data_IF_928857965083
#
_entry.id   IF_928857965083
#
_cell.length_a   1.000
_cell.length_b   1.000
_cell.length_c   1.000
_cell.angle_alpha   90.00
_cell.angle_beta   90.00
_cell.angle_gamma   90.00
#
_symmetry.space_group_name_H-M   'P 1'
#
loop_
_entity.id
_entity.type
_entity.pdbx_description
1 polymer ?
#
# COMPACT_ATOMS: atom_id res chain seq x y z
N UNK A 1 29.73 -0.68 18.84
CA UNK A 1 28.71 -1.46 17.80
C UNK A 1 27.46 -0.88 17.23
N UNK A 2 27.71 -1.12 16.01
CA UNK A 2 26.93 0.14 15.27
C UNK A 2 25.11 -0.67 15.18
N UNK A 3 23.90 0.50 15.61
CA UNK A 3 22.82 0.10 15.77
C UNK A 3 22.10 1.30 14.82
N UNK A 4 22.50 1.58 13.63
CA UNK A 4 21.57 2.01 12.59
C UNK A 4 20.49 1.77 12.77
N UNK A 5 19.33 2.20 13.57
CA UNK A 5 17.74 2.71 13.13
C UNK A 5 17.83 3.28 11.88
N UNK A 6 17.21 2.32 11.03
CA UNK A 6 16.44 2.45 9.59
C UNK A 6 15.87 3.60 9.50
N UNK A 7 16.57 4.74 9.17
CA UNK A 7 15.71 6.17 8.93
C UNK A 7 14.30 5.76 8.34
N UNK A 8 13.57 7.05 9.20
CA UNK A 8 12.13 7.18 8.96
C UNK A 8 12.24 7.67 7.87
N UNK A 9 11.24 7.26 6.48
CA UNK A 9 11.50 7.96 5.37
C UNK A 9 10.91 9.47 5.57
N UNK A 10 11.43 10.70 5.14
CA UNK A 10 11.23 11.89 5.43
C UNK A 10 9.57 12.00 4.44
N UNK A 11 8.93 12.69 5.30
CA UNK A 11 7.52 13.15 4.58
C UNK A 11 7.75 14.17 4.14
N UNK A 12 8.02 14.63 2.14
CA UNK A 12 7.30 15.16 1.69
C UNK A 12 7.46 15.61 0.24
N UNK A 13 8.41 15.35 -0.22
CA UNK A 13 8.86 15.03 -1.81
C UNK A 13 7.66 13.96 -2.60
N UNK A 14 6.96 14.37 -2.85
CA UNK A 14 6.14 13.42 -4.17
C UNK A 14 6.01 11.78 -3.52
N UNK A 15 5.92 11.18 -2.63
CA UNK A 15 5.85 9.90 -2.70
C UNK A 15 5.59 8.92 -3.66
N UNK A 16 6.32 7.97 -4.63
CA UNK A 16 5.50 7.06 -5.86
C UNK A 16 4.10 6.72 -4.90
N UNK A 17 3.15 6.43 -5.92
CA UNK A 17 2.49 5.66 -5.25
C UNK A 17 2.45 4.43 -4.53
N UNK A 18 3.68 3.64 -4.84
CA UNK A 18 4.03 2.02 -4.32
C UNK A 18 4.68 3.03 -2.73
N UNK A 19 5.81 3.76 -2.77
CA UNK A 19 5.62 4.26 -1.56
C UNK A 19 4.79 4.51 -0.36
N UNK A 20 3.57 5.28 -1.24
CA UNK A 20 2.51 5.68 -0.35
C UNK A 20 1.56 4.35 0.32
N UNK A 21 1.78 3.35 -0.77
CA UNK A 21 0.68 2.55 -0.38
C UNK A 21 2.02 1.30 0.97
N UNK A 22 3.02 1.13 0.47
CA UNK A 22 3.65 0.81 2.04
C UNK A 22 3.46 1.29 3.01
N UNK A 23 3.70 2.98 3.23
CA UNK A 23 3.54 3.62 4.20
C UNK A 23 2.07 3.87 4.69
N UNK A 24 0.93 3.52 4.03
CA UNK A 24 0.08 3.50 4.27
C UNK A 24 -0.39 1.87 4.71
N UNK A 25 0.06 1.00 4.42
CA UNK A 25 -0.19 -0.43 4.87
C UNK A 25 0.62 -0.64 6.11
N UNK A 26 1.92 -0.24 6.49
CA UNK A 26 2.28 -0.35 7.75
C UNK A 26 1.79 0.66 8.71
N UNK A 27 0.64 1.35 8.32
CA UNK A 27 0.14 2.24 9.28
C UNK A 27 -1.25 1.15 10.20
N UNK A 28 -1.28 0.71 8.90
CA UNK A 28 -2.63 -0.17 9.04
C UNK A 28 -2.87 -1.33 9.63
N UNK A 29 -1.44 -2.34 9.33
CA UNK A 29 -1.42 -3.70 9.68
C UNK A 29 -1.04 -3.80 11.38
N UNK A 30 -0.38 -2.77 11.77
CA UNK A 30 0.59 -2.53 12.47
C UNK A 30 1.75 -3.12 13.08
N UNK A 31 2.04 -3.69 11.90
CA UNK A 31 3.15 -4.76 11.46
C UNK A 31 4.60 -3.95 11.64
N UNK A 32 5.48 -3.93 12.24
CA UNK A 32 6.82 -3.64 12.25
C UNK A 32 7.87 -4.39 11.01
N UNK A 33 7.31 -5.31 10.61
CA UNK A 33 7.89 -6.47 10.08
C UNK A 33 7.97 -6.36 8.37
N UNK A 34 8.38 -6.95 7.42
CA UNK A 34 8.15 -6.82 5.72
C UNK A 34 7.20 -7.05 5.75
N UNK A 35 5.96 -6.87 5.11
CA UNK A 35 4.90 -7.55 4.60
C UNK A 35 5.08 -8.72 3.35
N UNK A 36 5.13 -9.98 3.16
CA UNK A 36 5.26 -10.81 2.10
C UNK A 36 4.62 -10.12 0.85
N UNK A 37 4.87 -10.06 -0.30
CA UNK A 37 4.65 -9.25 -1.04
C UNK A 37 3.37 -10.43 -1.87
N UNK A 38 3.52 -11.58 -1.64
CA UNK A 38 2.02 -12.84 -2.40
C UNK A 38 1.35 -13.00 -0.96
N UNK A 39 1.49 -12.86 0.02
CA UNK A 39 0.62 -13.14 0.98
C UNK A 39 -0.77 -12.47 1.52
N UNK A 40 -1.86 -12.79 1.73
CA UNK A 40 -3.22 -12.20 1.33
C UNK A 40 -2.78 -11.50 2.90
N UNK A 41 -2.89 -10.14 2.33
CA UNK A 41 -3.22 -8.83 3.05
C UNK A 41 -4.34 -8.99 4.46
N UNK A 42 -5.20 -9.91 3.89
CA UNK A 42 -6.35 -9.95 5.46
C UNK A 42 -5.45 -10.39 6.60
N UNK A 43 -4.51 -11.72 6.65
CA UNK A 43 -4.29 -12.33 7.43
C UNK A 43 -3.14 -11.12 8.60
N UNK A 44 -2.78 -10.07 7.74
CA UNK A 44 -2.19 -8.65 8.52
C UNK A 44 -3.37 -8.19 9.15
N UNK A 45 -4.96 -8.02 9.49
CA UNK A 45 -5.86 -7.50 9.72
C UNK A 45 -6.02 -6.10 8.82
N UNK A 46 -6.23 -6.49 7.58
CA UNK A 46 -6.53 -5.76 6.35
C UNK A 46 -8.33 -6.09 6.69
N UNK A 47 -9.04 -5.33 6.92
CA UNK A 47 -10.04 -5.85 6.89
C UNK A 47 -11.17 -4.95 5.26
N UNK A 48 -12.23 -5.36 5.13
CA UNK A 48 -13.37 -4.66 3.74
C UNK A 48 -13.42 -3.21 3.72
N UNK A 49 -13.36 -2.48 5.64
CA UNK A 49 -13.76 -1.22 5.73
C UNK A 49 -12.41 -0.43 4.99
N UNK A 50 -11.19 -1.01 5.65
CA UNK A 50 -9.86 -0.95 5.03
C UNK A 50 -9.81 -0.56 3.61
N UNK A 51 -10.25 -1.28 2.85
CA UNK A 51 -9.69 -1.96 1.36
C UNK A 51 -10.67 -0.22 0.93
N UNK A 52 -11.83 0.08 1.53
CA UNK A 52 -12.88 0.89 0.71
C UNK A 52 -12.06 2.11 0.91
N UNK A 53 -11.03 2.31 2.35
CA UNK A 53 -10.61 3.39 2.39
C UNK A 53 -9.46 4.05 1.84
N UNK A 54 -8.55 2.54 1.48
CA UNK A 54 -7.48 2.47 0.47
C UNK A 54 -7.76 3.15 -0.95
N UNK A 55 -8.96 2.35 -1.39
CA UNK A 55 -9.03 2.68 -2.65
C UNK A 55 -9.55 4.41 -2.76
N UNK A 56 -10.33 5.09 -2.01
CA UNK A 56 -10.44 5.89 -1.67
C UNK A 56 -9.56 6.72 -1.80
N UNK A 57 -8.61 6.73 -0.70
CA UNK A 57 -7.46 7.43 -1.04
C UNK A 57 -6.59 7.51 -1.98
N UNK A 58 -6.39 5.93 -2.83
CA UNK A 58 -6.03 6.42 -3.97
C UNK A 58 -6.64 7.30 -5.39
N UNK A 59 -7.93 7.12 -4.88
CA UNK A 59 -9.01 7.99 -5.67
C UNK A 59 -8.45 9.44 -5.85
N UNK A 60 -8.52 9.79 -4.32
CA UNK A 60 -8.01 11.08 -4.21
C UNK A 60 -6.73 11.54 -4.26
N UNK A 61 -5.72 10.50 -4.69
CA UNK A 61 -4.35 10.69 -5.31
C UNK A 61 -4.34 10.81 -6.94
N UNK A 62 -5.53 11.05 -7.75
CA UNK A 62 -5.59 10.86 -9.15
C UNK A 62 -5.55 9.59 -9.45
N UNK A 63 -4.85 8.44 -8.96
CA UNK A 63 -4.91 6.41 -9.01
C UNK A 63 -6.55 5.69 -9.27
N UNK A 64 -7.20 6.12 -10.25
CA UNK A 64 -8.34 5.35 -10.19
C UNK A 64 -8.56 3.36 -10.11
N UNK A 65 -9.37 3.56 -8.81
CA UNK A 65 -8.70 2.02 -8.09
C UNK A 65 -10.27 2.03 -7.41
N UNK A 66 -10.90 0.47 -7.35
CA UNK A 66 -12.10 0.72 -6.97
C UNK A 66 -11.47 -0.96 -5.77
N UNK A 67 -12.88 -0.97 -4.75
CA UNK A 67 -12.09 -1.94 -3.95
C UNK A 67 -12.83 -3.21 -4.54
N UNK A 68 -13.65 -3.69 -5.55
CA UNK A 68 -13.38 -4.54 -6.00
C UNK A 68 -12.29 -5.20 -6.61
N UNK A 69 -11.09 -4.16 -7.08
CA UNK A 69 -10.62 -4.67 -7.95
C UNK A 69 -9.12 -4.81 -6.76
N UNK A 70 -9.18 -4.50 -5.54
CA UNK A 70 -8.34 -4.27 -4.21
C UNK A 70 -8.72 -5.80 -4.03
N UNK A 71 -10.01 -6.09 -3.51
CA UNK A 71 -10.27 -7.03 -2.93
C UNK A 71 -10.46 -8.76 -3.46
N UNK A 72 -9.64 -8.73 -5.06
CA UNK A 72 -9.72 -9.80 -6.05
C UNK A 72 -8.55 -10.32 -5.68
N UNK A 73 -7.63 -10.03 -5.56
CA UNK A 73 -6.50 -10.06 -5.31
C UNK A 73 -5.57 -8.94 -3.79
N UNK A 74 -5.39 -9.42 -2.71
CA UNK A 74 -5.82 -8.69 -1.61
C UNK A 74 -3.70 -9.07 -1.05
N UNK A 75 -3.02 -9.23 -2.41
CA UNK A 75 -1.60 -9.00 -1.85
C UNK A 75 -0.76 -8.25 -2.30
N UNK A 76 0.42 -7.56 -1.60
CA UNK A 76 1.02 -6.31 -1.76
C UNK A 76 1.85 -6.58 -3.38
N UNK A 77 2.01 -7.33 -4.09
CA UNK A 77 2.60 -7.51 -5.08
C UNK A 77 1.54 -7.13 -6.79
N UNK A 78 0.29 -8.11 -6.18
CA UNK A 78 -1.30 -7.36 -7.25
C UNK A 78 -1.24 -6.41 -6.92
N UNK A 79 -0.90 -5.23 -5.90
CA UNK A 79 -1.92 -3.86 -5.82
C UNK A 79 -0.48 -2.89 -6.11
N UNK A 80 0.69 -3.13 -6.17
CA UNK A 80 2.24 -2.63 -6.98
C UNK A 80 1.97 -2.66 -8.34
N UNK A 81 1.80 -4.04 -8.53
CA UNK A 81 0.92 -3.76 -10.20
C UNK A 81 -0.04 -3.20 -10.77
N UNK A 82 -0.97 -3.06 -10.26
CA UNK A 82 -2.22 -2.22 -10.16
C UNK A 82 -2.15 -1.03 -10.20
N UNK A 83 -1.21 -0.51 -9.61
CA UNK A 83 -0.89 0.88 -9.45
C UNK A 83 0.12 1.20 -10.46
N UNK A 84 1.23 0.46 -10.97
CA UNK A 84 1.85 1.02 -12.29
C UNK A 84 1.51 0.88 -13.50
N UNK A 85 0.14 0.23 -13.24
CA UNK A 85 -0.45 -0.28 -14.56
C UNK A 85 -1.08 1.34 -14.75
N UNK A 86 -1.42 1.91 -13.73
CA UNK A 86 -2.31 3.21 -13.88
C UNK A 86 -1.24 4.25 -13.91
N UNK A 87 -0.48 4.36 -13.50
CA UNK A 87 0.72 5.36 -13.81
C UNK A 87 1.46 5.50 -15.08
N UNK A 88 1.36 4.50 -15.60
CA UNK A 88 1.86 4.36 -17.13
C UNK A 88 0.77 4.21 -17.90
N UNK A 89 -0.18 4.57 -17.81
CA UNK A 89 -1.64 4.94 -18.32
C UNK A 89 -2.21 6.41 -18.05
N UNK A 90 -1.60 7.34 -17.39
CA UNK A 90 -1.70 8.66 -17.10
C UNK A 90 -0.51 9.57 -18.14
#
# INVERSE_FOLDING_TARGET
>A
MTNEKPAKPSPTEAASPRQWLHSRLRQLTAEDGALNPTENLMYYGLDSLLLMTLAAELNARGIPVRTEELSRSPTLADWEALLDARQASA
#
